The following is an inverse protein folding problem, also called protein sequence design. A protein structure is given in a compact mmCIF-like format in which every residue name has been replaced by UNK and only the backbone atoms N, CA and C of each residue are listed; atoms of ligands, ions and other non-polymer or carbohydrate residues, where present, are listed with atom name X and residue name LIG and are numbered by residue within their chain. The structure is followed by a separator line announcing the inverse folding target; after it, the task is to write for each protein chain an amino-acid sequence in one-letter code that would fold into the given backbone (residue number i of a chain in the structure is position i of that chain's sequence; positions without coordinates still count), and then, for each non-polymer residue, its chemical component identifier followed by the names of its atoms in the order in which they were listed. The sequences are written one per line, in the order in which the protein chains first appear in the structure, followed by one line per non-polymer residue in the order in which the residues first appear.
data_IF_293190999945
#
_entry.id   IF_293190999945
#
_cell.length_a   1.000
_cell.length_b   1.000
_cell.length_c   1.000
_cell.angle_alpha   90.00
_cell.angle_beta   90.00
_cell.angle_gamma   90.00
#
_symmetry.space_group_name_H-M   'P 1'
#
loop_
_entity.id
_entity.type
_entity.pdbx_description
1 polymer ?
#
# COMPACT_ATOMS: atom_id res chain seq x y z
N UNK A 1 -5.95 -7.18 -25.49
CA UNK A 1 -6.83 -7.51 -26.41
C UNK A 1 -7.81 -6.09 -26.62
N UNK A 2 -8.08 -5.51 -27.39
CA UNK A 2 -9.38 -4.71 -26.95
C UNK A 2 -11.17 -5.22 -27.09
N UNK A 3 -10.82 -6.34 -27.82
CA UNK A 3 -11.94 -6.92 -27.89
C UNK A 3 -12.12 -8.44 -26.53
N UNK A 4 -10.79 -8.23 -25.61
CA UNK A 4 -11.38 -9.23 -24.74
C UNK A 4 -12.43 -9.10 -23.97
N UNK A 5 -13.44 -9.74 -23.08
CA UNK A 5 -14.18 -9.76 -22.16
C UNK A 5 -13.70 -10.02 -20.62
N UNK A 6 -12.45 -10.51 -20.60
CA UNK A 6 -11.85 -10.75 -19.55
C UNK A 6 -10.35 -10.29 -19.35
N UNK A 7 -9.97 -9.66 -17.93
CA UNK A 7 -9.02 -8.90 -17.79
C UNK A 7 -7.83 -10.20 -16.72
N UNK A 8 -6.83 -10.12 -17.72
CA UNK A 8 -6.21 -11.39 -16.61
C UNK A 8 -5.05 -10.26 -15.76
N UNK A 9 -5.17 -10.49 -14.68
CA UNK A 9 -4.02 -10.26 -13.68
C UNK A 9 -3.02 -10.82 -13.81
N UNK A 10 -1.40 -11.14 -13.90
CA UNK A 10 -0.61 -11.85 -13.98
C UNK A 10 -0.26 -11.90 -12.21
N UNK A 11 -0.56 -13.14 -11.27
CA UNK A 11 -0.71 -13.16 -10.11
C UNK A 11 0.60 -14.27 -9.95
N UNK A 12 1.71 -13.72 -10.09
CA UNK A 12 3.40 -14.16 -10.01
C UNK A 12 4.33 -13.46 -9.20
N UNK A 13 5.28 -14.20 -8.33
CA UNK A 13 6.41 -13.49 -8.06
C UNK A 13 6.99 -13.16 -9.03
N UNK A 14 7.77 -12.36 -8.95
CA UNK A 14 8.93 -11.30 -10.05
C UNK A 14 8.46 -11.08 -11.30
N UNK A 15 6.98 -11.79 -12.25
CA UNK A 15 6.69 -11.80 -13.46
C UNK A 15 6.38 -9.95 -13.81
N UNK A 16 6.07 -9.26 -12.64
CA UNK A 16 5.85 -7.91 -12.82
C UNK A 16 7.02 -7.27 -12.90
N UNK A 17 8.24 -7.43 -12.76
CA UNK A 17 9.38 -6.79 -12.95
C UNK A 17 10.24 -7.28 -14.36
N UNK A 18 9.28 -7.86 -15.70
CA UNK A 18 10.08 -8.39 -16.57
C UNK A 18 10.09 -6.99 -17.39
N UNK A 19 10.87 -6.49 -18.22
CA UNK A 19 10.98 -5.70 -18.54
C UNK A 19 10.48 -5.55 -20.30
N UNK A 20 10.33 -4.70 -21.56
CA UNK A 20 9.41 -4.95 -22.72
C UNK A 20 10.75 -4.53 -23.32
N UNK A 21 10.73 -5.57 -24.54
CA UNK A 21 12.15 -5.27 -25.57
C UNK A 21 11.25 -6.19 -26.61
N UNK A 22 10.73 -5.18 -27.70
CA UNK A 22 10.52 -5.97 -29.18
C UNK A 22 11.00 -6.49 -29.88
N UNK A 23 12.47 -5.62 -29.93
CA UNK A 23 13.14 -5.95 -30.95
C UNK A 23 14.42 -7.28 -30.81
N UNK A 24 14.37 -7.32 -29.22
CA UNK A 24 15.46 -9.05 -28.78
C UNK A 24 14.30 -9.75 -27.46
N UNK A 25 13.15 -9.54 -27.64
CA UNK A 25 12.76 -10.59 -26.67
C UNK A 25 13.74 -12.10 -26.25
N UNK A 26 13.51 -12.50 -24.97
CA UNK A 26 14.49 -13.46 -25.02
C UNK A 26 13.56 -14.52 -24.13
N UNK A 27 12.38 -14.21 -24.18
CA UNK A 27 11.13 -14.82 -23.54
C UNK A 27 9.55 -14.46 -24.41
N UNK A 28 9.00 -15.29 -24.35
CA UNK A 28 7.45 -15.42 -24.91
C UNK A 28 6.36 -15.88 -23.51
N UNK A 29 5.27 -15.22 -23.35
CA UNK A 29 3.75 -15.27 -22.39
C UNK A 29 3.24 -16.11 -23.47
N UNK A 30 2.97 -17.48 -22.72
CA UNK A 30 1.69 -18.46 -23.19
C UNK A 30 0.93 -19.18 -22.12
N UNK A 31 -0.43 -19.31 -22.79
CA UNK A 31 -1.11 -20.34 -21.71
C UNK A 31 -0.68 -21.48 -21.78
N UNK A 32 -0.64 -22.33 -20.34
CA UNK A 32 0.11 -23.71 -19.96
C UNK A 32 -0.20 -24.01 -20.50
N UNK A 33 1.22 -24.72 -21.16
CA UNK A 33 0.76 -25.53 -21.77
C UNK A 33 -0.11 -27.72 -21.34
N UNK A 34 -1.27 -27.98 -21.88
CA UNK A 34 -2.49 -29.06 -21.19
C UNK A 34 -1.41 -30.20 -22.06
N UNK A 35 -0.19 -30.12 -22.05
CA UNK A 35 0.51 -31.37 -22.71
C UNK A 35 1.21 -31.20 -21.32
N UNK A 36 1.51 -30.76 -20.52
CA UNK A 36 2.16 -30.75 -19.67
C UNK A 36 1.55 -31.07 -18.42
N UNK A 37 0.11 -30.47 -18.40
CA UNK A 37 -0.62 -30.22 -17.72
C UNK A 37 -2.29 -30.65 -17.98
N UNK A 38 -2.37 -31.81 -18.10
CA UNK A 38 -3.75 -32.52 -18.42
C UNK A 38 -4.64 -31.83 -17.81
N UNK A 39 -4.47 -31.30 -16.65
CA UNK A 39 -6.15 -31.09 -16.04
C UNK A 39 -6.66 -29.71 -16.47
N UNK A 40 -5.50 -28.71 -17.04
CA UNK A 40 -5.83 -27.47 -17.27
C UNK A 40 -6.14 -27.50 -18.89
N UNK A 41 -6.75 -28.57 -19.64
CA UNK A 41 -7.13 -28.80 -20.69
C UNK A 41 -8.89 -28.24 -20.64
N UNK A 42 -9.56 -28.59 -19.93
CA UNK A 42 -10.80 -28.58 -19.02
C UNK A 42 -11.31 -27.10 -18.86
N UNK A 43 -9.66 -26.28 -18.55
CA UNK A 43 -10.07 -24.80 -17.83
C UNK A 43 -9.48 -23.65 -19.54
N UNK A 44 -8.41 -24.08 -19.93
CA UNK A 44 -8.40 -23.39 -21.10
C UNK A 44 -9.59 -23.63 -22.16
N UNK A 45 -10.55 -24.72 -22.13
CA UNK A 45 -11.74 -24.82 -23.13
C UNK A 45 -13.17 -23.93 -22.34
N UNK A 46 -12.66 -24.01 -21.09
CA UNK A 46 -14.04 -22.89 -19.82
C UNK A 46 -14.79 -21.97 -20.92
N UNK A 47 -15.96 -22.00 -21.21
CA UNK A 47 -16.82 -20.41 -21.72
C UNK A 47 -16.05 -19.38 -20.84
N UNK A 48 -16.06 -18.38 -20.98
CA UNK A 48 -15.70 -16.58 -20.11
C UNK A 48 -17.37 -16.70 -18.96
N UNK A 49 -18.28 -17.04 -19.38
CA UNK A 49 -19.61 -16.99 -18.45
C UNK A 49 -19.46 -17.81 -17.54
N UNK A 50 -18.65 -18.91 -17.62
CA UNK A 50 -19.04 -20.13 -16.60
C UNK A 50 -17.72 -19.72 -15.11
N UNK A 51 -16.68 -18.84 -15.39
CA UNK A 51 -15.46 -18.03 -14.66
C UNK A 51 -16.04 -17.52 -13.41
N UNK A 52 -17.39 -17.24 -13.32
CA UNK A 52 -17.83 -16.41 -11.96
C UNK A 52 -18.06 -17.05 -10.98
N UNK A 53 -18.21 -18.45 -11.67
CA UNK A 53 -19.03 -19.22 -10.50
C UNK A 53 -17.37 -20.37 -9.66
N UNK A 54 -16.09 -19.68 -10.62
CA UNK A 54 -15.20 -20.61 -9.70
C UNK A 54 -14.04 -19.90 -8.57
N UNK A 55 -14.00 -20.57 -7.97
CA UNK A 55 -12.95 -20.14 -6.40
C UNK A 55 -11.91 -20.41 -6.20
N UNK A 56 -11.28 -20.31 -7.65
CA UNK A 56 -9.86 -20.81 -7.57
C UNK A 56 -9.03 -20.57 -8.70
N UNK A 57 -7.44 -20.17 -8.39
CA UNK A 57 -6.43 -19.68 -9.34
C UNK A 57 -6.14 -21.20 -9.93
N UNK A 58 -7.01 -20.80 -11.21
CA UNK A 58 -6.23 -21.97 -12.47
C UNK A 58 -5.79 -21.94 -13.50
N UNK A 59 -6.34 -20.21 -13.79
CA UNK A 59 -5.82 -20.17 -15.50
C UNK A 59 -4.53 -19.41 -15.03
N UNK A 60 -3.34 -20.38 -15.72
CA UNK A 60 -1.84 -19.68 -15.64
C UNK A 60 -1.86 -19.14 -17.47
N UNK A 61 -0.69 -18.62 -17.26
CA UNK A 61 -0.17 -17.99 -18.19
C UNK A 61 1.68 -18.83 -17.58
N UNK A 62 2.44 -19.05 -18.38
CA UNK A 62 3.87 -19.06 -18.59
C UNK A 62 4.44 -18.39 -19.04
N UNK A 63 5.85 -18.12 -18.87
CA UNK A 63 6.62 -17.20 -19.42
C UNK A 63 8.06 -18.44 -20.45
N UNK A 64 8.28 -18.69 -21.53
CA UNK A 64 8.73 -19.43 -21.62
C UNK A 64 10.25 -19.14 -22.72
N UNK A 65 11.38 -19.52 -22.48
CA UNK A 65 12.76 -18.97 -22.83
C UNK A 65 12.64 -19.27 -24.74
N UNK A 66 12.85 -18.11 -25.99
CA UNK A 66 12.70 -18.04 -26.85
C UNK A 66 14.32 -18.46 -27.53
N UNK A 67 15.12 -18.63 -26.53
CA UNK A 67 16.39 -19.11 -26.85
C UNK A 67 17.43 -19.40 -25.28
N UNK A 68 18.48 -19.93 -25.14
CA UNK A 68 19.64 -19.97 -24.49
C UNK A 68 19.85 -18.43 -23.40
N UNK A 69 19.01 -18.56 -22.05
CA UNK A 69 19.21 -17.32 -21.27
C UNK A 69 20.48 -17.87 -20.51
N UNK A 70 22.00 -16.97 -20.63
CA UNK A 70 22.86 -17.08 -19.99
C UNK A 70 22.58 -16.73 -18.11
N UNK A 71 23.48 -17.07 -17.35
CA UNK A 71 23.58 -15.96 -15.72
C UNK A 71 23.87 -15.00 -15.76
N UNK A 72 22.79 -14.18 -15.64
CA UNK A 72 23.00 -12.70 -15.29
C UNK A 72 22.49 -12.10 -16.31
N UNK A 73 22.00 -12.42 -17.54
CA UNK A 73 20.88 -11.98 -18.53
C UNK A 73 19.73 -11.23 -18.40
N UNK A 74 19.32 -10.19 -18.85
CA UNK A 74 17.82 -9.24 -17.74
C UNK A 74 17.04 -10.27 -19.12
N UNK A 75 15.92 -10.49 -18.20
CA UNK A 75 14.79 -11.55 -18.89
C UNK A 75 14.04 -10.30 -19.83
N UNK A 76 13.85 -9.95 -21.38
CA UNK A 76 12.49 -9.07 -21.94
C UNK A 76 11.79 -9.72 -22.57
N UNK A 77 10.55 -9.34 -22.26
CA UNK A 77 9.48 -9.90 -23.32
C UNK A 77 8.60 -8.66 -24.41
N UNK A 78 8.38 -9.05 -25.19
CA UNK A 78 7.35 -8.27 -26.12
C UNK A 78 6.18 -7.92 -25.73
N UNK A 79 5.57 -6.55 -25.28
CA UNK A 79 4.64 -6.67 -24.91
C UNK A 79 3.45 -6.37 -25.83
N UNK A 80 4.00 -6.34 -27.50
CA UNK A 80 3.27 -5.63 -27.93
C UNK A 80 3.14 -4.14 -28.73
N UNK A 81 3.05 -4.09 -29.42
CA UNK A 81 2.86 -2.60 -30.99
C UNK A 81 1.95 -1.95 -29.85
N UNK A 82 1.28 -2.22 -29.65
CA UNK A 82 0.41 -1.31 -29.12
C UNK A 82 -0.01 -0.25 -27.83
N UNK A 83 0.90 -1.54 -26.84
CA UNK A 83 1.80 -0.50 -25.60
C UNK A 83 3.34 0.04 -26.13
N UNK A 84 3.64 -0.08 -27.13
CA UNK A 84 5.07 0.14 -27.37
C UNK A 84 4.58 1.58 -27.84
N UNK A 85 3.65 1.70 -29.02
CA UNK A 85 3.08 3.07 -29.43
C UNK A 85 2.59 3.81 -28.28
N UNK A 86 1.50 3.66 -27.08
CA UNK A 86 0.98 4.03 -26.13
C UNK A 86 2.06 4.82 -25.04
N UNK A 87 3.37 4.18 -25.29
CA UNK A 87 4.28 3.99 -23.90
C UNK A 87 5.09 5.53 -24.87
N UNK A 88 5.55 5.18 -26.12
CA UNK A 88 6.58 6.44 -26.58
C UNK A 88 5.62 7.55 -26.92
N UNK A 89 4.11 7.42 -27.07
CA UNK A 89 3.37 8.63 -27.27
C UNK A 89 2.97 9.33 -25.90
N UNK A 90 3.21 8.45 -24.52
CA UNK A 90 3.55 9.00 -23.30
C UNK A 90 4.44 9.63 -23.23
N UNK A 91 5.90 9.30 -23.17
CA UNK A 91 7.50 9.61 -23.54
C UNK A 91 7.47 10.41 -24.11
N UNK A 92 7.11 11.01 -25.18
CA UNK A 92 7.07 11.81 -26.26
C UNK A 92 6.56 13.38 -25.22
N UNK A 93 5.20 13.24 -25.07
CA UNK A 93 3.76 13.95 -24.48
C UNK A 93 4.46 14.29 -22.90
N UNK A 94 4.99 13.92 -22.03
CA UNK A 94 4.94 13.52 -20.66
C UNK A 94 6.10 14.71 -20.57
N UNK A 95 5.75 15.31 -19.29
CA UNK A 95 6.75 16.28 -18.71
C UNK A 95 6.05 16.38 -16.84
N UNK A 96 7.11 16.31 -16.01
CA UNK A 96 6.75 16.39 -14.83
C UNK A 96 6.21 17.41 -14.87
N UNK A 97 4.69 17.19 -13.47
CA UNK A 97 4.52 18.47 -12.46
C UNK A 97 5.39 19.04 -11.71
N UNK A 98 5.63 20.05 -11.57
CA UNK A 98 6.45 21.02 -10.53
C UNK A 98 6.16 19.93 -9.32
N UNK A 99 5.01 19.98 -8.75
CA UNK A 99 4.80 18.63 -7.30
C UNK A 99 5.51 17.48 -7.79
N UNK A 100 5.35 16.93 -9.03
CA UNK A 100 6.20 15.72 -8.92
C UNK A 100 7.73 15.45 -8.80
N UNK A 101 8.03 17.08 -9.22
CA UNK A 101 9.89 17.06 -8.89
C UNK A 101 9.85 17.03 -7.37
N UNK A 102 9.39 17.63 -6.60
CA UNK A 102 9.33 17.50 -5.22
C UNK A 102 9.07 16.09 -4.08
N UNK A 103 8.50 15.08 -4.83
CA UNK A 103 7.74 14.13 -4.77
C UNK A 103 8.28 13.13 -3.67
N UNK A 104 8.50 12.99 -2.33
CA UNK A 104 9.65 12.24 -1.99
C UNK A 104 8.45 10.94 -1.13
N UNK A 105 9.30 9.96 -0.87
CA UNK A 105 7.89 8.95 -0.31
C UNK A 105 7.90 9.03 0.87
N UNK A 106 6.65 8.60 1.80
CA UNK A 106 6.80 8.40 2.81
C UNK A 106 8.12 7.75 3.75
N UNK A 107 8.16 6.97 3.00
CA UNK A 107 9.74 6.11 3.61
C UNK A 107 11.01 7.20 4.06
N UNK A 108 11.11 7.92 2.58
CA UNK A 108 12.32 8.73 2.54
C UNK A 108 11.97 9.50 3.67
N UNK A 109 10.89 10.17 3.40
CA UNK A 109 10.61 11.45 4.27
C UNK A 109 10.75 11.14 5.37
N UNK A 110 9.96 9.79 6.37
CA UNK A 110 10.58 9.50 7.43
C UNK A 110 11.68 9.26 7.65
N UNK A 111 12.72 8.90 7.33
CA UNK A 111 13.96 8.58 7.17
C UNK A 111 14.57 10.21 7.39
N UNK A 112 14.43 11.28 6.77
CA UNK A 112 14.84 12.52 6.93
C UNK A 112 14.52 13.14 7.83
N UNK A 113 13.00 12.85 8.32
CA UNK A 113 12.47 13.51 9.62
C UNK A 113 12.41 12.74 11.15
N UNK A 114 13.10 11.68 10.93
CA UNK A 114 13.18 10.26 12.25
C UNK A 114 13.80 11.16 13.59
N UNK A 115 14.28 12.14 13.47
CA UNK A 115 14.81 12.62 14.97
C UNK A 115 14.01 13.81 14.79
N UNK A 116 13.17 14.50 14.25
CA UNK A 116 12.33 15.74 14.32
C UNK A 116 11.11 15.43 15.11
N UNK A 117 10.52 16.25 15.96
CA UNK A 117 9.05 16.41 16.25
C UNK A 117 8.00 16.11 15.24
N UNK A 118 6.88 15.37 15.03
CA UNK A 118 5.99 15.18 14.57
C UNK A 118 4.65 16.32 14.75
N UNK A 119 5.00 17.04 13.34
CA UNK A 119 4.14 18.25 13.74
C UNK A 119 2.25 18.04 14.13
N UNK A 120 1.94 18.50 14.79
CA UNK A 120 0.62 18.94 15.40
C UNK A 120 0.07 19.20 14.06
N UNK A 121 -1.91 19.18 14.18
CA UNK A 121 -2.31 19.68 13.44
C UNK A 121 -2.40 21.17 12.97
N UNK A 122 -2.53 21.78 14.24
CA UNK A 122 -2.12 23.43 14.27
C UNK A 122 -0.75 23.55 13.64
N UNK A 123 0.09 23.02 13.97
CA UNK A 123 1.37 23.45 13.46
C UNK A 123 1.31 22.82 12.23
N UNK A 124 0.53 22.04 11.39
CA UNK A 124 0.80 21.93 9.50
C UNK A 124 -0.51 22.83 8.92
N UNK A 125 -1.21 23.28 10.17
CA UNK A 125 -1.72 24.60 9.41
C UNK A 125 -0.85 25.82 8.60
N UNK A 126 0.18 26.23 9.68
CA UNK A 126 0.94 27.23 9.00
C UNK A 126 2.39 26.86 8.50
N UNK A 127 2.48 25.39 8.70
CA UNK A 127 3.87 24.60 7.70
C UNK A 127 3.30 23.18 7.41
N UNK A 128 2.46 23.01 6.33
CA UNK A 128 1.84 21.50 5.99
C UNK A 128 2.98 20.44 5.79
N UNK A 129 2.53 19.51 6.12
CA UNK A 129 3.80 18.18 5.30
C UNK A 129 3.33 18.07 3.58
N UNK A 130 4.37 17.98 3.03
CA UNK A 130 4.13 17.76 1.26
C UNK A 130 2.80 16.47 1.20
N UNK A 131 1.68 17.26 0.19
CA UNK A 131 0.69 16.66 -0.24
C UNK A 131 0.41 14.92 -0.20
N UNK A 132 1.80 14.57 -0.42
CA UNK A 132 1.75 13.14 -0.57
C UNK A 132 2.17 12.15 0.65
N UNK A 133 1.95 13.13 1.82
CA UNK A 133 2.61 12.62 3.12
C UNK A 133 1.42 12.57 4.46
N UNK A 134 0.89 11.45 4.83
CA UNK A 134 0.13 10.98 5.56
C UNK A 134 1.06 10.80 6.77
N UNK A 135 0.20 10.66 8.09
CA UNK A 135 0.52 9.98 9.48
C UNK A 135 -0.04 8.67 9.70
N UNK A 136 0.76 7.80 9.91
CA UNK A 136 0.05 6.92 10.62
C UNK A 136 0.36 6.05 12.20
N UNK A 137 -0.51 5.91 12.79
CA UNK A 137 -0.18 5.61 14.41
C UNK A 137 -0.39 4.35 14.58
N UNK A 138 0.70 4.00 15.23
CA UNK A 138 0.35 2.22 15.30
C UNK A 138 -0.30 2.05 17.22
N UNK A 139 -1.34 1.44 17.04
CA UNK A 139 -2.24 1.26 18.37
C UNK A 139 -2.66 0.23 17.96
N UNK A 140 -2.46 -0.66 18.97
CA UNK A 140 -3.57 -1.97 19.61
C UNK A 140 -4.35 -1.87 20.47
N UNK A 141 -5.70 -2.26 20.02
CA UNK A 141 -6.65 -2.05 21.15
C UNK A 141 -6.67 -2.88 22.24
N UNK A 142 -6.14 -2.10 23.74
CA UNK A 142 -6.41 -2.88 24.50
C UNK A 142 -7.51 -3.55 24.80
N UNK A 143 -7.84 -5.03 25.23
CA UNK A 143 -9.04 -5.69 25.90
C UNK A 143 -9.08 -4.50 27.30
N UNK A 144 -8.65 -3.56 27.86
CA UNK A 144 -9.09 -2.82 28.44
C UNK A 144 -9.90 -1.71 28.24
N UNK A 145 -11.14 -1.23 28.97
CA UNK A 145 -12.40 0.09 29.00
C UNK A 145 -11.08 1.59 28.53
N UNK A 146 -11.94 2.30 27.54
CA UNK A 146 -11.11 3.39 27.85
C UNK A 146 -11.07 4.23 28.86
N UNK A 147 -10.13 4.85 29.28
CA UNK A 147 -10.07 5.40 30.48
C UNK A 147 -10.93 6.69 30.41
N UNK A 148 -11.30 7.59 29.34
CA UNK A 148 -12.27 8.34 29.88
C UNK A 148 -12.91 7.97 27.96
N UNK A 149 -14.11 8.98 28.19
CA UNK A 149 -15.21 8.86 27.33
C UNK A 149 -15.89 10.55 27.04
N UNK A 150 -15.80 11.30 26.29
CA UNK A 150 -16.40 12.82 26.21
C UNK A 150 -17.66 12.73 24.91
N UNK A 151 -18.56 12.68 25.37
CA UNK A 151 -19.97 13.03 24.74
C UNK A 151 -19.99 14.42 24.13
N UNK A 152 -20.16 14.58 22.58
CA UNK A 152 -20.10 15.71 22.43
C UNK A 152 -20.77 15.84 21.09
N UNK A 153 -22.08 16.39 21.27
CA UNK A 153 -23.44 16.24 20.61
C UNK A 153 -23.41 15.11 20.56
N UNK A 154 -23.40 14.91 18.87
CA UNK A 154 -23.80 13.40 18.52
C UNK A 154 -22.48 12.63 18.25
N UNK A 155 -21.33 12.93 18.55
CA UNK A 155 -20.19 12.05 18.56
C UNK A 155 -19.47 11.65 19.81
N UNK A 156 -19.23 10.64 19.92
CA UNK A 156 -18.35 9.95 20.89
C UNK A 156 -17.00 9.86 20.82
N UNK A 157 -16.09 10.39 21.80
CA UNK A 157 -14.81 10.22 21.51
C UNK A 157 -14.17 9.65 22.88
N UNK A 158 -13.40 8.57 22.37
CA UNK A 158 -12.70 7.69 23.42
C UNK A 158 -11.60 7.66 23.48
N UNK A 159 -11.19 7.55 24.69
CA UNK A 159 -9.74 7.99 25.37
C UNK A 159 -8.96 6.84 25.58
N UNK A 160 -7.63 6.23 24.77
CA UNK A 160 -7.03 5.16 25.12
C UNK A 160 -5.49 5.72 25.90
N UNK A 161 -4.96 5.30 26.70
CA UNK A 161 -3.58 5.33 27.00
C UNK A 161 -3.15 4.33 26.20
N UNK A 162 -1.58 4.66 25.49
CA UNK A 162 -0.67 3.60 24.73
C UNK A 162 -0.01 3.30 25.98
N UNK A 163 -0.76 1.07 25.16
CA UNK A 163 -0.17 0.71 26.12
C UNK A 163 0.83 -0.42 25.13
N UNK A 164 1.84 0.17 24.62
CA UNK A 164 2.93 -0.73 23.75
C UNK A 164 3.51 -1.66 24.05
N UNK A 165 3.72 -2.57 23.05
CA UNK A 165 4.38 -3.78 23.27
C UNK A 165 5.66 -3.13 22.42
N UNK A 166 6.86 -3.18 22.20
CA UNK A 166 7.96 -2.76 21.68
C UNK A 166 8.22 -3.76 20.44
N UNK A 167 7.71 -5.21 20.32
CA UNK A 167 7.99 -6.10 19.82
C UNK A 167 6.61 -6.13 19.07
N UNK A 168 5.86 -5.65 19.21
CA UNK A 168 4.58 -5.72 17.87
C UNK A 168 4.65 -4.97 16.72
N UNK A 169 5.18 -3.22 17.31
CA UNK A 169 5.26 -2.70 16.56
C UNK A 169 5.91 -2.37 14.66
N UNK A 170 6.22 -3.70 14.81
CA UNK A 170 6.44 -4.28 13.07
C UNK A 170 5.54 -5.03 12.13
N UNK A 171 4.32 -5.18 13.40
CA UNK A 171 3.01 -5.55 12.62
C UNK A 171 1.88 -4.55 11.75
N UNK A 172 1.67 -4.87 10.51
CA UNK A 172 0.86 -3.55 9.76
C UNK A 172 -0.31 -3.50 10.12
N UNK A 173 -0.72 -4.45 11.40
CA UNK A 173 -1.98 -4.79 11.54
C UNK A 173 -2.74 -3.71 12.11
N UNK A 174 -1.57 -2.75 12.98
CA UNK A 174 -1.81 -2.05 14.32
C UNK A 174 -1.99 -0.67 14.09
N UNK A 175 -1.60 0.11 12.53
CA UNK A 175 -1.33 0.91 12.01
C UNK A 175 -2.63 1.43 11.42
N UNK A 176 -2.78 3.19 12.47
CA UNK A 176 -4.38 3.28 11.83
C UNK A 176 -3.73 5.26 11.05
N UNK A 177 -4.12 5.64 10.29
CA UNK A 177 -3.90 7.32 9.70
C UNK A 177 -4.53 7.82 10.88
N UNK A 178 -4.00 8.81 11.10
CA UNK A 178 -4.29 9.54 12.24
C UNK A 178 -3.09 10.85 12.05
N UNK A 179 -4.23 12.43 12.89
CA UNK A 179 -3.75 13.48 13.09
C UNK A 179 -3.15 13.66 14.66
N UNK A 180 -2.50 14.54 14.62
CA UNK A 180 -1.52 14.94 16.03
C UNK A 180 -2.15 16.16 16.56
N UNK A 181 -3.11 15.53 17.32
CA UNK A 181 -3.95 16.86 18.58
C UNK A 181 -2.75 17.73 19.36
N UNK A 182 -1.68 17.00 20.03
CA UNK A 182 -1.20 17.99 20.87
C UNK A 182 0.42 16.89 21.15
N UNK A 183 1.64 17.82 21.66
CA UNK A 183 2.69 16.65 22.13
C UNK A 183 3.02 17.64 23.21
N UNK A 184 3.61 16.81 24.05
CA UNK A 184 4.54 16.83 25.32
C UNK A 184 6.09 16.66 25.61
N UNK A 185 6.78 17.30 26.21
CA UNK A 185 8.63 16.96 26.13
C UNK A 185 8.03 16.54 27.47
N UNK A 186 8.63 15.04 27.60
CA UNK A 186 9.14 14.44 29.17
C UNK A 186 10.26 15.11 29.90
N UNK A 187 10.32 14.52 31.06
CA UNK A 187 11.44 14.96 31.63
C UNK A 187 12.53 14.41 30.96
N UNK A 188 12.30 13.15 30.33
CA UNK A 188 13.62 13.02 29.62
C UNK A 188 14.28 13.76 28.82
N UNK A 189 13.27 14.51 28.14
CA UNK A 189 13.23 15.56 27.02
C UNK A 189 12.84 14.77 25.40
N UNK A 190 12.32 13.24 25.60
CA UNK A 190 11.69 12.77 24.71
C UNK A 190 10.23 13.51 24.35
N UNK A 191 9.55 13.35 23.58
CA UNK A 191 7.87 13.35 23.15
C UNK A 191 7.02 12.26 22.99
N UNK A 192 5.99 12.86 23.95
CA UNK A 192 4.91 11.76 23.65
C UNK A 192 3.61 12.65 22.93
N UNK A 193 2.94 12.17 22.24
CA UNK A 193 2.15 12.64 21.68
C UNK A 193 0.73 12.52 21.75
N UNK A 194 -0.31 12.90 21.65
CA UNK A 194 -2.14 12.93 21.83
C UNK A 194 -2.15 12.93 20.47
N UNK A 195 -2.68 11.87 20.10
CA UNK A 195 -3.42 11.23 18.05
C UNK A 195 -4.48 10.52 18.38
N UNK A 196 -5.61 11.21 17.12
CA UNK A 196 -6.50 11.15 16.81
C UNK A 196 -6.47 9.99 15.50
N UNK A 197 -7.52 8.51 15.88
CA UNK A 197 -7.49 7.75 15.21
C UNK A 197 -8.45 7.62 13.61
N UNK A 198 -7.97 7.36 12.49
CA UNK A 198 -9.02 7.30 12.18
C UNK A 198 -9.52 5.64 11.42
N UNK A 199 -10.93 5.28 11.33
CA UNK A 199 -11.09 3.84 10.87
C UNK A 199 -10.58 2.47 12.02
N UNK A 200 -10.12 3.11 13.23
CA UNK A 200 -10.29 1.99 13.91
C UNK A 200 -11.83 1.17 14.31
N UNK A 201 -11.78 0.16 13.97
CA UNK A 201 -12.77 -0.79 14.38
C UNK A 201 -13.42 -1.18 15.85
N UNK A 202 -14.25 -0.63 16.30
CA UNK A 202 -14.74 -0.53 17.37
C UNK A 202 -15.92 -1.46 17.49
N UNK A 203 -15.55 -2.76 17.81
CA UNK A 203 -16.73 -3.87 17.87
C UNK A 203 -17.65 -3.12 18.81
N UNK A 204 -19.27 -3.07 18.60
CA UNK A 204 -20.09 -2.54 19.56
C UNK A 204 -20.95 -1.23 19.51
N UNK A 205 -20.56 -0.57 18.32
CA UNK A 205 -21.30 0.91 18.34
C UNK A 205 -21.48 0.92 16.77
N UNK A 206 -23.08 1.55 16.41
CA UNK A 206 -23.55 1.75 15.07
C UNK A 206 -23.49 3.81 15.02
N UNK A 207 -22.66 3.99 16.12
CA UNK A 207 -21.98 5.49 15.89
C UNK A 207 -21.07 5.49 15.09
N UNK A 208 -20.19 6.83 14.65
CA UNK A 208 -19.10 7.66 14.72
C UNK A 208 -18.35 7.40 16.09
N UNK A 209 -17.71 6.64 16.26
CA UNK A 209 -16.61 6.98 17.29
C UNK A 209 -15.10 7.51 16.92
N UNK A 210 -14.89 8.42 17.64
CA UNK A 210 -13.95 9.18 17.36
C UNK A 210 -12.69 8.42 18.55
N UNK A 211 -11.60 8.25 17.91
CA UNK A 211 -10.71 7.33 19.15
C UNK A 211 -8.97 8.04 19.42
N UNK A 212 -8.85 9.13 20.42
CA UNK A 212 -7.95 9.81 21.18
C UNK A 212 -6.76 8.40 22.02
N UNK A 213 -5.54 8.62 21.96
CA UNK A 213 -4.18 7.87 22.17
C UNK A 213 -3.62 8.75 22.75
N UNK A 214 -3.36 8.59 24.39
CA UNK A 214 -2.38 9.66 24.76
C UNK A 214 -1.23 9.27 25.14
N UNK A 215 -0.01 9.52 25.19
CA UNK A 215 1.45 9.07 25.50
C UNK A 215 2.38 8.35 24.52
N UNK A 216 1.47 8.45 23.42
CA UNK A 216 1.67 7.84 22.37
C UNK A 216 3.48 8.32 22.29
N UNK A 217 4.71 7.37 21.58
CA UNK A 217 5.75 8.00 21.38
C UNK A 217 6.25 8.51 20.12
N UNK A 218 7.18 8.92 20.01
CA UNK A 218 7.44 8.90 18.50
C UNK A 218 8.15 8.21 17.30
N UNK A 219 8.33 6.65 18.16
CA UNK A 219 8.43 5.83 17.22
C UNK A 219 7.32 5.21 16.64
N UNK A 220 6.03 5.10 17.29
CA UNK A 220 4.78 4.64 16.65
C UNK A 220 3.96 5.62 16.10
N UNK A 221 4.84 6.48 15.17
CA UNK A 221 4.32 7.53 14.29
C UNK A 221 5.27 7.13 13.25
N UNK A 222 5.05 6.98 12.29
CA UNK A 222 5.20 6.77 10.92
C UNK A 222 4.63 8.12 9.71
N UNK A 223 5.68 8.65 9.00
CA UNK A 223 4.80 8.86 7.55
C UNK A 223 5.10 7.73 6.41
N UNK A 224 4.07 8.19 6.11
CA UNK A 224 3.24 7.21 4.95
C UNK A 224 3.02 8.21 3.52
N UNK A 225 2.94 7.18 2.47
CA UNK A 225 2.61 7.91 1.25
C UNK A 225 1.05 7.58 1.36
N UNK A 226 0.13 8.59 0.89
CA UNK A 226 -1.15 9.24 0.99
C UNK A 226 -2.04 8.41 -0.39
#
# INVERSE_FOLDING_TARGET
HPESTMLLYPYGQTVNLINHNSSSPNVAVRWLSVDNYPWAKNLIETPVDQFEEWSGAGLMLEFVALRDIKPGEEIFLDYGRDWEDAWLKHVEGWSPEEKDMHYMTGGAFEKAHRREPVRTRKEQEEEPYPENINTKCFFRQSTEEPFDSLEIEDRKMVMYDWQGDVGLSKTHFYEYMCDIHSRDKTATGEYEYSVQLYGVPIEHEDEEVEVMVIGVPRYALKFVDA
#
